data_IF_885075617170
#
_entry.id   IF_885075617170
#
_cell.length_a   1.000
_cell.length_b   1.000
_cell.length_c   1.000
_cell.angle_alpha   90.00
_cell.angle_beta   90.00
_cell.angle_gamma   90.00
#
_symmetry.space_group_name_H-M   'P 1'
#
loop_
_entity.id
_entity.type
_entity.pdbx_description
1 polymer ?
#
# COMPACT_ATOMS: atom_id res chain seq x y z
N UNK A 1 57.85 18.86 -2.14
CA UNK A 1 57.38 18.28 -0.78
C UNK A 1 56.16 19.51 -0.52
N UNK A 2 56.21 20.72 -0.35
CA UNK A 2 55.36 21.50 0.02
C UNK A 2 54.93 22.08 -1.39
N UNK A 3 55.11 21.98 -2.38
CA UNK A 3 54.08 22.36 -4.16
C UNK A 3 53.70 21.51 -4.17
N UNK A 4 53.58 20.28 -3.71
CA UNK A 4 52.65 19.17 -3.88
C UNK A 4 51.35 19.16 -3.17
N UNK A 5 51.32 19.63 -1.89
CA UNK A 5 50.84 19.45 -0.54
C UNK A 5 49.97 20.59 -0.86
N UNK A 6 50.85 22.04 -1.36
CA UNK A 6 49.74 23.48 -1.81
C UNK A 6 48.95 22.75 -2.97
N UNK A 7 49.42 22.18 -3.51
CA UNK A 7 48.55 21.77 -4.83
C UNK A 7 47.29 20.94 -4.55
N UNK A 8 47.57 19.99 -3.67
CA UNK A 8 46.45 19.34 -2.95
C UNK A 8 45.56 19.38 -2.29
N UNK A 9 46.02 20.83 -1.35
CA UNK A 9 45.24 21.51 -0.16
C UNK A 9 44.35 22.35 -1.84
N UNK A 10 44.77 23.27 -2.35
CA UNK A 10 44.23 24.33 -3.37
C UNK A 10 42.63 23.56 -4.43
N UNK A 11 43.17 22.08 -4.52
CA UNK A 11 42.32 21.37 -5.45
C UNK A 11 40.90 20.91 -4.28
N UNK A 12 41.24 20.32 -2.81
CA UNK A 12 40.62 19.64 -1.93
C UNK A 12 39.51 21.22 -1.81
N UNK A 13 40.40 22.29 -2.11
CA UNK A 13 39.49 23.76 -1.12
C UNK A 13 38.72 24.08 -2.51
N UNK A 14 39.00 24.11 -3.42
CA UNK A 14 38.08 23.63 -4.69
C UNK A 14 36.57 23.33 -4.76
N UNK A 15 37.19 21.78 -4.42
CA UNK A 15 36.04 21.08 -4.59
C UNK A 15 34.76 21.27 -3.33
N UNK A 16 35.57 21.73 -2.37
CA UNK A 16 34.53 21.62 -1.59
C UNK A 16 34.03 23.12 -1.37
N UNK A 17 34.33 24.34 -1.85
CA UNK A 17 33.90 25.25 -2.36
C UNK A 17 33.02 24.86 -3.07
N UNK A 18 32.71 24.17 -4.61
CA UNK A 18 31.77 23.76 -5.61
C UNK A 18 30.42 22.62 -4.64
N UNK A 19 31.09 22.13 -4.37
CA UNK A 19 30.12 21.02 -3.21
C UNK A 19 29.21 21.88 -2.38
N UNK A 20 30.07 22.28 -1.71
CA UNK A 20 29.52 23.91 -0.50
C UNK A 20 28.63 24.49 -1.58
N UNK A 21 28.63 25.15 -2.63
CA UNK A 21 27.44 25.92 -3.20
C UNK A 21 26.59 25.23 -3.71
N UNK A 22 26.58 23.81 -3.89
CA UNK A 22 25.81 23.20 -4.69
C UNK A 22 24.87 22.36 -3.48
N UNK A 23 25.24 22.63 -2.42
CA UNK A 23 24.31 22.25 -1.52
C UNK A 23 23.20 23.37 -0.67
N UNK A 24 24.05 24.61 -1.10
CA UNK A 24 23.65 26.02 -0.92
C UNK A 24 22.49 26.25 -1.57
N UNK A 25 22.57 26.14 -2.76
CA UNK A 25 21.56 26.09 -4.10
C UNK A 25 21.18 25.18 -3.90
N UNK A 26 21.18 23.82 -3.44
CA UNK A 26 19.99 22.88 -3.28
C UNK A 26 18.81 23.00 -2.36
N UNK A 27 19.31 23.57 -0.90
CA UNK A 27 18.37 24.19 0.35
C UNK A 27 17.70 25.12 0.16
N UNK A 28 18.18 26.11 -1.18
CA UNK A 28 17.25 26.87 -1.69
C UNK A 28 16.03 26.62 -2.80
N UNK A 29 16.52 25.51 -3.38
CA UNK A 29 15.60 25.16 -4.90
C UNK A 29 15.17 24.24 -4.27
N UNK A 30 15.23 23.74 -3.28
CA UNK A 30 14.10 22.00 -3.24
C UNK A 30 13.27 22.65 -2.17
N UNK A 31 12.17 22.70 -2.09
CA UNK A 31 10.86 22.84 -0.95
C UNK A 31 11.37 21.83 0.21
N UNK A 32 12.09 22.21 0.90
CA UNK A 32 12.08 21.42 2.66
C UNK A 32 11.30 21.72 3.78
N UNK A 33 10.75 21.35 4.84
CA UNK A 33 9.50 21.72 5.68
C UNK A 33 8.68 20.51 5.41
N UNK A 34 7.55 21.22 6.44
CA UNK A 34 6.32 20.93 6.88
C UNK A 34 5.48 21.53 6.19
N UNK A 35 4.70 21.17 5.39
CA UNK A 35 3.37 21.69 4.41
C UNK A 35 2.11 21.23 5.35
N UNK A 36 1.21 22.49 4.98
CA UNK A 36 -0.21 22.41 5.16
C UNK A 36 -1.29 21.75 4.55
N UNK A 37 -1.64 20.69 4.58
CA UNK A 37 -3.00 19.71 4.00
C UNK A 37 -3.86 20.19 4.71
N UNK A 38 -5.01 21.11 3.98
CA UNK A 38 -6.11 21.20 4.18
C UNK A 38 -7.04 20.47 3.31
N UNK A 39 -8.28 20.06 4.58
CA UNK A 39 -8.98 18.36 3.67
C UNK A 39 -10.31 19.46 3.77
N UNK A 40 -10.96 18.99 2.69
CA UNK A 40 -12.76 19.46 3.03
C UNK A 40 -12.90 20.76 3.35
N UNK A 41 -12.25 21.92 3.03
CA UNK A 41 -12.25 23.02 3.98
C UNK A 41 -12.37 23.42 5.02
N UNK A 42 -12.01 22.36 6.32
CA UNK A 42 -11.78 22.23 7.54
C UNK A 42 -10.26 23.34 7.54
N UNK A 43 -9.97 24.39 7.61
CA UNK A 43 -8.53 25.24 7.50
C UNK A 43 -8.73 25.11 9.38
N UNK A 44 -9.08 24.69 10.41
CA UNK A 44 -9.03 24.75 11.43
C UNK A 44 -7.84 23.94 11.99
N UNK A 45 -7.84 22.63 11.09
CA UNK A 45 -6.88 21.30 11.59
C UNK A 45 -6.24 20.81 10.38
N UNK A 46 -5.46 21.68 9.90
CA UNK A 46 -4.64 21.15 8.80
C UNK A 46 -3.49 20.05 9.35
N UNK A 47 -3.30 18.94 7.97
CA UNK A 47 -2.43 18.18 8.47
C UNK A 47 -1.15 18.38 7.99
N UNK A 48 -0.32 18.40 9.18
CA UNK A 48 1.17 18.24 8.81
C UNK A 48 1.97 17.71 8.48
N UNK A 49 2.15 17.62 6.96
CA UNK A 49 2.77 16.60 6.20
C UNK A 49 4.76 17.15 5.75
N UNK A 50 5.50 16.32 5.85
CA UNK A 50 6.57 16.54 5.69
C UNK A 50 7.00 16.44 3.78
N UNK A 51 7.78 17.63 3.82
CA UNK A 51 7.80 17.70 2.14
C UNK A 51 8.78 16.39 1.26
N UNK A 52 8.23 16.28 0.38
CA UNK A 52 8.32 15.18 -0.59
C UNK A 52 8.00 13.76 -0.47
N UNK A 53 6.69 13.81 0.68
CA UNK A 53 6.08 13.08 0.72
C UNK A 53 5.19 12.28 0.17
N UNK A 54 4.32 11.26 -0.66
CA UNK A 54 3.32 10.98 -1.40
C UNK A 54 2.07 11.27 -0.37
N UNK A 55 1.55 11.78 -0.99
CA UNK A 55 -0.43 12.40 0.12
C UNK A 55 -0.69 11.25 0.15
N UNK A 56 -0.73 9.91 -0.46
CA UNK A 56 -0.98 8.42 -0.08
C UNK A 56 -0.79 8.68 1.59
N UNK A 57 0.54 8.11 1.36
CA UNK A 57 0.90 7.93 2.80
C UNK A 57 0.80 8.84 3.93
N UNK A 58 0.90 10.13 3.67
CA UNK A 58 0.91 11.54 4.58
C UNK A 58 -0.46 11.36 5.06
N UNK A 59 -1.23 10.92 4.07
CA UNK A 59 -2.84 11.15 4.84
C UNK A 59 -3.25 9.66 5.56
N UNK A 60 -2.73 8.70 5.38
CA UNK A 60 -2.77 7.52 6.12
C UNK A 60 -1.81 7.41 7.30
N UNK A 61 -0.73 8.33 7.75
CA UNK A 61 -0.20 8.37 8.62
C UNK A 61 -1.49 9.49 9.32
N UNK A 62 -2.13 10.12 9.02
CA UNK A 62 -2.84 11.08 9.74
C UNK A 62 -4.49 10.37 9.73
N UNK A 63 -4.58 8.86 9.82
CA UNK A 63 -5.73 8.07 10.21
C UNK A 63 -6.81 8.44 8.69
N UNK A 64 -6.49 9.04 7.36
CA UNK A 64 -7.24 9.01 6.32
C UNK A 64 -7.00 8.41 5.29
N UNK A 65 -7.76 6.81 5.05
CA UNK A 65 -7.64 5.73 4.40
C UNK A 65 -8.26 5.65 3.01
N UNK A 66 -7.23 6.59 2.07
CA UNK A 66 -8.13 6.79 0.85
C UNK A 66 -7.79 5.29 0.22
N UNK A 67 -8.86 4.88 -0.77
CA UNK A 67 -8.84 3.76 -1.35
C UNK A 67 -7.53 3.79 -1.96
N UNK A 68 -6.45 2.27 -2.12
CA UNK A 68 -5.47 1.87 -2.95
C UNK A 68 -4.89 0.63 -2.91
N UNK A 69 -5.82 -0.26 -3.92
CA UNK A 69 -5.11 -1.42 -4.30
C UNK A 69 -3.83 -1.77 -4.19
N UNK A 70 -3.11 -1.08 -5.18
CA UNK A 70 -2.03 -1.50 -5.05
C UNK A 70 -0.50 -0.69 -4.43
N UNK A 71 -1.07 -0.42 -3.23
CA UNK A 71 -0.02 0.33 -1.82
C UNK A 71 0.84 1.34 -2.38
N UNK A 72 0.15 2.05 -4.00
CA UNK A 72 0.56 3.47 -4.01
C UNK A 72 1.57 3.12 -5.29
N UNK A 73 2.03 2.07 -5.98
CA UNK A 73 2.37 2.07 -7.20
C UNK A 73 1.79 2.98 -8.45
N UNK A 74 0.74 3.14 -8.53
CA UNK A 74 0.32 4.23 -9.32
C UNK A 74 -0.26 3.70 -10.71
N UNK A 75 -1.00 2.06 -9.95
CA UNK A 75 -1.33 1.15 -11.07
C UNK A 75 -2.87 0.87 -11.24
N UNK A 76 -3.34 1.00 -10.36
CA UNK A 76 -4.92 0.95 -10.04
C UNK A 76 -5.53 1.82 -10.38
N UNK A 77 -5.23 3.11 -10.21
CA UNK A 77 -6.06 4.91 -10.33
C UNK A 77 -7.01 4.84 -9.18
N UNK A 78 -7.01 3.96 -8.03
CA UNK A 78 -8.27 4.45 -7.43
C UNK A 78 -8.17 5.30 -6.01
N UNK A 79 -6.77 6.04 -6.17
CA UNK A 79 -6.11 6.64 -4.72
C UNK A 79 -6.50 7.85 -5.83
N UNK A 80 -7.48 8.41 -6.41
CA UNK A 80 -8.08 9.36 -6.91
C UNK A 80 -8.42 10.59 -5.70
N UNK A 81 -7.81 11.52 -5.96
CA UNK A 81 -8.22 12.89 -4.66
C UNK A 81 -8.58 13.93 -5.81
N UNK A 82 -9.22 14.78 -5.42
CA UNK A 82 -9.60 16.37 -6.08
C UNK A 82 -8.61 17.40 -5.05
N UNK A 83 -7.76 17.80 -6.18
CA UNK A 83 -7.34 18.72 -4.97
C UNK A 83 -7.63 20.28 -6.00
N UNK A 84 -7.83 21.06 -5.06
CA UNK A 84 -8.10 22.09 -5.20
C UNK A 84 -7.17 23.62 -5.36
N UNK A 85 -6.08 23.03 -4.75
CA UNK A 85 -5.10 24.21 -4.55
C UNK A 85 -3.46 23.51 -4.42
N UNK A 86 -2.79 24.04 -5.24
CA UNK A 86 -1.17 23.63 -4.78
C UNK A 86 -0.76 22.16 -5.35
N UNK A 87 -1.38 21.52 -5.60
CA UNK A 87 -1.43 20.09 -6.76
C UNK A 87 -0.30 19.90 -7.34
N UNK A 88 0.11 21.24 -8.23
CA UNK A 88 1.24 21.32 -9.57
C UNK A 88 0.54 20.87 -10.80
N UNK A 89 1.60 20.43 -11.86
CA UNK A 89 1.01 19.42 -13.33
C UNK A 89 0.43 18.33 -12.77
N UNK A 90 -0.05 17.51 -13.78
CA UNK A 90 -0.62 16.41 -14.28
C UNK A 90 0.46 15.36 -14.48
N UNK A 91 1.18 14.54 -14.04
CA UNK A 91 2.22 13.98 -13.71
C UNK A 91 1.89 13.03 -15.42
N UNK A 92 2.77 12.21 -15.66
CA UNK A 92 2.50 11.42 -16.93
C UNK A 92 1.88 9.81 -16.70
N UNK A 93 2.65 9.65 -15.33
CA UNK A 93 1.95 8.59 -14.57
C UNK A 93 0.72 8.38 -14.12
N UNK A 94 0.22 9.62 -14.08
CA UNK A 94 -1.29 10.02 -13.98
C UNK A 94 -2.37 9.86 -14.99
N UNK A 95 -1.84 10.47 -16.20
CA UNK A 95 -2.98 10.12 -17.60
C UNK A 95 -3.27 8.66 -17.70
N UNK A 96 -2.39 7.73 -17.52
CA UNK A 96 -3.40 6.25 -18.14
C UNK A 96 -4.73 6.35 -16.95
N UNK A 97 -4.99 7.14 -16.36
CA UNK A 97 -6.28 6.93 -15.15
C UNK A 97 -6.60 7.90 -14.86
N UNK A 98 -6.27 9.25 -15.52
CA UNK A 98 -7.07 10.16 -15.18
C UNK A 98 -7.12 10.91 -16.26
N UNK A 99 -8.65 11.31 -17.10
CA UNK A 99 -9.08 11.53 -18.25
C UNK A 99 -8.63 13.15 -18.27
N UNK A 100 -9.17 13.86 -19.49
CA UNK A 100 -8.81 15.68 -19.64
C UNK A 100 -9.49 16.24 -18.53
N UNK A 101 -10.94 15.69 -18.54
CA UNK A 101 -12.06 16.26 -18.13
C UNK A 101 -11.56 16.15 -16.37
N UNK A 102 -11.60 15.09 -15.83
CA UNK A 102 -10.84 15.17 -14.36
C UNK A 102 -9.95 15.90 -13.74
N UNK A 103 -8.98 15.76 -15.26
CA UNK A 103 -7.52 16.38 -14.66
C UNK A 103 -7.69 18.47 -14.54
N UNK A 104 -8.85 18.55 -15.51
CA UNK A 104 -9.25 20.16 -15.12
C UNK A 104 -10.03 20.24 -14.22
N UNK A 105 -10.56 19.29 -13.27
CA UNK A 105 -11.37 19.40 -12.06
C UNK A 105 -10.40 19.36 -11.08
N UNK A 106 -9.27 18.99 -11.18
CA UNK A 106 -7.68 18.99 -10.25
C UNK A 106 -7.68 17.51 -9.64
N UNK A 107 -8.47 16.71 -10.23
CA UNK A 107 -8.14 14.46 -9.47
C UNK A 107 -6.78 15.17 -10.36
N UNK A 108 -6.13 13.83 -8.82
CA UNK A 108 -4.84 13.63 -9.05
C UNK A 108 -4.59 12.13 -8.43
N UNK A 109 -3.46 11.21 -8.61
CA UNK A 109 -3.06 9.90 -7.99
C UNK A 109 -2.81 10.41 -6.65
N UNK A 110 -3.27 10.52 -5.53
CA UNK A 110 -2.54 11.11 -4.38
C UNK A 110 -1.02 10.41 -3.85
N UNK A 111 -1.10 8.66 -4.62
CA UNK A 111 -0.29 7.93 -4.45
C UNK A 111 0.91 8.63 -5.27
N UNK A 112 0.55 9.04 -6.53
CA UNK A 112 1.65 9.99 -6.93
C UNK A 112 2.50 11.08 -6.66
N UNK A 113 1.28 11.93 -6.57
CA UNK A 113 1.57 13.36 -6.17
C UNK A 113 2.77 13.35 -4.60
N UNK A 114 3.95 13.94 -4.87
CA UNK A 114 3.96 14.30 -4.08
C UNK A 114 4.07 15.88 -3.29
N UNK A 115 4.27 15.77 -2.14
CA UNK A 115 3.78 17.25 -1.64
C UNK A 115 4.77 18.22 -1.31
N UNK A 116 4.52 19.43 -2.04
CA UNK A 116 6.04 20.22 -2.25
C UNK A 116 5.66 21.94 -1.86
N UNK A 117 4.68 22.20 -1.21
CA UNK A 117 3.83 23.10 -0.66
C UNK A 117 2.63 22.97 -0.40
N UNK A 118 1.77 23.92 0.65
CA UNK A 118 0.35 23.90 1.01
C UNK A 118 -0.80 23.16 -0.01
N UNK A 119 -1.38 22.32 0.33
CA UNK A 119 -2.21 21.59 -0.88
C UNK A 119 -3.70 22.13 0.32
N UNK A 120 -4.79 21.94 -0.67
CA UNK A 120 -6.31 22.08 -0.23
C UNK A 120 -6.40 20.73 -1.10
N UNK A 121 -7.39 20.10 -0.58
CA UNK A 121 -7.90 18.65 -1.42
C UNK A 121 -9.42 18.33 -0.86
N UNK A 122 -10.54 17.69 -1.87
CA UNK A 122 -11.58 17.60 -1.42
C UNK A 122 -11.17 16.10 -1.28
N UNK A 123 -12.54 14.89 -0.43
CA UNK A 123 -11.90 13.64 -0.39
C UNK A 123 -13.85 13.67 -0.03
N UNK A 124 -14.01 12.80 -0.18
CA UNK A 124 -15.79 12.20 0.03
C UNK A 124 -15.71 11.66 0.96
N UNK A 125 -16.75 11.72 2.00
CA UNK A 125 -17.10 11.68 3.79
C UNK A 125 -17.12 9.88 3.99
N UNK A 126 -16.98 9.07 2.75
CA UNK A 126 -17.33 8.11 3.47
C UNK A 126 -15.82 7.26 3.40
N UNK A 127 -14.62 7.91 3.14
CA UNK A 127 -12.86 7.76 3.69
C UNK A 127 -12.76 7.79 4.89
N UNK A 128 -13.44 8.75 5.71
CA UNK A 128 -12.95 9.09 6.87
C UNK A 128 -13.86 7.91 7.77
N UNK A 129 -14.89 7.26 7.37
CA UNK A 129 -15.41 5.69 8.15
C UNK A 129 -14.72 4.73 8.26
N UNK A 130 -13.55 4.39 7.04
CA UNK A 130 -12.54 3.44 7.42
C UNK A 130 -12.10 3.12 8.91
N UNK A 131 -12.65 2.19 9.15
CA UNK A 131 -12.03 1.60 10.98
C UNK A 131 -10.38 0.45 10.15
N UNK A 132 -9.57 0.64 11.68
CA UNK A 132 -8.66 -0.72 11.56
C UNK A 132 -9.82 -1.83 12.35
N UNK A 133 -9.92 -2.99 11.96
CA UNK A 133 -10.64 -3.74 12.29
C UNK A 133 -9.33 -5.28 12.89
N UNK A 134 -10.00 -5.57 13.60
CA UNK A 134 -9.09 -7.19 14.22
C UNK A 134 -10.04 -8.07 14.27
N UNK A 135 -9.80 -9.54 13.68
CA UNK A 135 -10.83 -10.20 13.67
C UNK A 135 -9.80 -11.95 13.98
N UNK A 136 -11.10 -12.84 14.02
CA UNK A 136 -10.58 -13.94 14.30
C UNK A 136 -11.15 -14.88 13.28
N UNK A 137 -9.97 -15.63 13.00
CA UNK A 137 -10.34 -16.84 11.56
C UNK A 137 -10.43 -18.23 12.36
N UNK A 138 -12.24 -17.92 11.56
CA UNK A 138 -12.99 -19.12 12.19
C UNK A 138 -12.48 -20.51 11.63
N UNK A 139 -12.66 -20.30 9.64
CA UNK A 139 -11.95 -21.50 9.12
C UNK A 139 -11.06 -20.76 7.79
N UNK A 140 -10.51 -21.72 7.53
CA UNK A 140 -9.89 -21.59 6.05
C UNK A 140 -9.37 -22.71 5.41
N UNK A 141 -10.58 -22.89 4.35
CA UNK A 141 -10.96 -24.44 3.67
C UNK A 141 -10.63 -24.33 2.54
N UNK A 142 -10.20 -25.17 1.71
CA UNK A 142 -9.93 -25.14 -0.14
C UNK A 142 -11.25 -25.30 -0.42
N UNK A 143 -11.68 -24.37 -1.22
CA UNK A 143 -13.05 -24.51 -2.09
C UNK A 143 -12.53 -24.60 -3.53
N UNK A 144 -11.49 -24.68 -4.15
CA UNK A 144 -10.76 -25.19 -4.90
C UNK A 144 -9.59 -25.31 -4.83
N UNK A 145 -8.49 -26.45 -5.70
CA UNK A 145 -6.66 -25.82 -5.51
C UNK A 145 -6.06 -25.15 -5.63
N UNK A 146 -6.15 -24.27 -5.96
CA UNK A 146 -5.17 -23.14 -4.95
C UNK A 146 -6.16 -21.92 -4.54
N UNK A 147 -7.34 -22.06 -4.06
CA UNK A 147 -8.30 -20.81 -3.24
C UNK A 147 -8.85 -21.72 -1.99
N UNK A 148 -8.46 -20.98 -1.50
CA UNK A 148 -9.17 -21.15 0.07
C UNK A 148 -10.05 -19.83 0.02
N UNK A 149 -11.26 -20.38 1.03
CA UNK A 149 -12.53 -19.05 1.76
C UNK A 149 -12.01 -19.51 3.48
N UNK A 150 -11.44 -17.74 3.55
CA UNK A 150 -11.47 -17.14 4.66
C UNK A 150 -12.36 -16.88 5.09
N UNK A 151 -12.89 -17.28 6.02
CA UNK A 151 -14.22 -17.01 7.48
C UNK A 151 -13.46 -16.42 8.12
N UNK A 152 -14.12 -15.00 8.78
CA UNK A 152 -13.89 -14.19 9.78
C UNK A 152 -14.57 -13.60 10.42
N UNK A 153 -14.41 -13.96 11.94
CA UNK A 153 -15.29 -13.35 12.72
C UNK A 153 -15.35 -11.86 13.45
N UNK A 154 -15.86 -10.95 13.09
CA UNK A 154 -15.86 -9.64 13.13
C UNK A 154 -16.15 -9.65 14.56
N UNK A 155 -15.45 -8.58 14.96
CA UNK A 155 -15.78 -7.95 16.42
C UNK A 155 -16.82 -7.14 16.75
N UNK A 156 -17.22 -6.05 15.30
CA UNK A 156 -18.26 -5.25 15.89
C UNK A 156 -19.23 -5.25 14.28
N UNK A 157 -20.04 -4.87 14.07
CA UNK A 157 -20.60 -5.13 12.77
C UNK A 157 -20.13 -3.93 12.00
N UNK A 158 -19.75 -4.27 10.44
CA UNK A 158 -19.11 -3.50 9.95
C UNK A 158 -20.05 -3.43 8.55
N UNK A 159 -20.56 -1.81 8.44
CA UNK A 159 -21.25 -1.63 6.96
C UNK A 159 -20.49 -1.59 5.95
N UNK A 160 -21.07 -2.54 5.19
CA UNK A 160 -19.97 -2.58 3.59
C UNK A 160 -21.46 -2.27 2.38
N UNK A 161 -20.70 -2.30 1.52
CA UNK A 161 -21.94 -2.78 0.09
C UNK A 161 -21.14 -3.68 -0.50
N UNK A 162 -21.98 -4.51 -1.54
CA UNK A 162 -21.75 -6.23 -2.02
C UNK A 162 -20.79 -5.31 -3.31
N UNK A 163 -19.52 -5.84 -3.45
CA UNK A 163 -18.80 -5.32 -3.85
C UNK A 163 -17.58 -4.89 -3.85
N UNK A 164 -17.81 -4.31 -2.31
CA UNK A 164 -16.90 -3.62 -1.83
C UNK A 164 -15.53 -4.59 -1.26
N UNK A 165 -13.89 -4.07 -0.78
CA UNK A 165 -13.02 -4.73 -0.82
C UNK A 165 -13.17 -4.15 0.70
N UNK A 166 -11.50 -4.62 1.53
CA UNK A 166 -11.26 -4.43 2.63
C UNK A 166 -9.62 -4.75 2.49
N UNK A 167 -8.63 -3.95 3.20
CA UNK A 167 -7.26 -4.09 2.77
C UNK A 167 -6.95 -4.78 3.98
N UNK A 168 -5.66 -6.25 3.98
CA UNK A 168 -5.57 -6.79 5.28
C UNK A 168 -4.50 -6.29 5.46
N UNK A 169 -4.20 -6.05 6.57
CA UNK A 169 -2.36 -6.03 7.11
C UNK A 169 -1.74 -7.42 7.31
N UNK A 170 -0.81 -7.44 6.75
CA UNK A 170 0.35 -8.68 7.26
C UNK A 170 1.37 -8.51 7.78
N UNK A 171 1.41 -8.51 8.88
CA UNK A 171 2.47 -8.90 9.63
C UNK A 171 3.86 -9.58 8.88
N UNK A 172 5.20 -9.20 9.43
CA UNK A 172 6.43 -9.85 9.05
C UNK A 172 6.18 -11.26 9.54
N UNK A 173 6.64 -12.29 8.92
CA UNK A 173 6.45 -13.79 8.43
C UNK A 173 7.29 -14.46 7.85
N UNK A 174 7.60 -15.70 8.32
CA UNK A 174 8.15 -16.86 7.89
C UNK A 174 7.13 -18.07 7.68
N UNK A 175 6.83 -18.43 6.46
CA UNK A 175 5.82 -19.77 6.39
C UNK A 175 6.31 -20.76 5.07
N UNK A 176 6.48 -21.74 5.19
CA UNK A 176 6.55 -22.71 4.42
C UNK A 176 5.03 -23.78 3.65
N UNK A 177 5.25 -23.73 2.58
CA UNK A 177 3.78 -24.39 1.86
C UNK A 177 3.60 -25.85 2.35
N UNK A 178 4.26 -26.41 2.66
CA UNK A 178 4.04 -28.09 3.64
C UNK A 178 3.36 -27.46 4.54
N UNK A 179 3.46 -26.19 5.30
CA UNK A 179 2.63 -26.64 6.61
C UNK A 179 1.60 -26.39 6.05
N UNK A 180 0.66 -25.88 5.22
CA UNK A 180 -0.66 -25.44 4.64
C UNK A 180 -1.12 -26.73 5.33
N UNK A 181 -2.63 -26.27 5.66
CA UNK A 181 -3.55 -27.11 5.54
C UNK A 181 -4.19 -27.06 4.13
N UNK A 182 -4.05 -28.43 3.25
CA UNK A 182 -4.28 -28.34 2.04
C UNK A 182 -5.46 -30.00 2.56
N UNK A 183 -6.71 -30.09 1.26
CA UNK A 183 -7.58 -30.96 1.79
C UNK A 183 -6.99 -31.92 0.69
N UNK A 184 -6.86 -33.20 1.04
CA UNK A 184 -6.27 -34.65 0.42
C UNK A 184 -6.28 -34.86 -0.98
N UNK A 185 -7.77 -34.73 -1.73
CA UNK A 185 -8.34 -34.29 -2.67
C UNK A 185 -7.32 -33.09 -3.94
N UNK A 186 -6.57 -32.44 -3.38
CA UNK A 186 -5.73 -31.35 -4.12
C UNK A 186 -4.25 -31.98 -3.87
N UNK A 187 -4.41 -32.51 -3.14
CA UNK A 187 -2.30 -33.24 -3.08
C UNK A 187 -2.10 -33.45 -4.12
N UNK A 188 -2.47 -33.91 -5.03
CA UNK A 188 -1.86 -34.44 -6.75
C UNK A 188 -1.68 -33.24 -7.47
N UNK A 189 -2.77 -32.56 -7.26
CA UNK A 189 -2.16 -31.52 -8.16
C UNK A 189 -1.22 -29.96 -7.75
N UNK A 190 -0.96 -30.15 -6.53
CA UNK A 190 -0.01 -29.32 -6.00
C UNK A 190 1.64 -30.11 -5.84
N UNK A 191 1.57 -31.43 -5.72
CA UNK A 191 2.67 -32.23 -6.06
C UNK A 191 3.22 -32.19 -7.40
N UNK A 192 2.33 -32.34 -8.44
CA UNK A 192 2.55 -32.18 -9.93
C UNK A 192 3.20 -30.67 -9.69
N UNK A 193 2.62 -29.65 -9.33
CA UNK A 193 3.25 -28.15 -9.37
C UNK A 193 4.37 -27.81 -8.32
N UNK A 194 4.75 -28.58 -7.83
CA UNK A 194 6.36 -28.67 -6.77
C UNK A 194 6.12 -27.48 -5.91
N UNK A 195 4.84 -26.95 -4.94
CA UNK A 195 4.17 -26.45 -4.97
C UNK A 195 4.69 -26.39 -3.32
N UNK A 196 5.20 -27.87 -2.42
CA UNK A 196 5.45 -28.26 -1.34
C UNK A 196 6.57 -27.61 -0.82
N UNK A 197 7.02 -27.43 -1.75
CA UNK A 197 8.99 -26.93 -1.64
C UNK A 197 9.37 -25.46 -1.09
N UNK A 198 8.20 -24.71 -1.56
CA UNK A 198 7.83 -22.94 -1.67
C UNK A 198 7.94 -22.78 0.04
N UNK A 199 9.02 -21.32 -0.23
CA UNK A 199 9.16 -20.91 1.18
C UNK A 199 8.82 -19.34 0.58
N UNK A 200 7.75 -18.78 1.79
CA UNK A 200 7.78 -17.10 1.95
C UNK A 200 8.83 -16.35 3.09
N UNK A 201 8.99 -15.61 2.98
CA UNK A 201 9.12 -14.67 4.00
C UNK A 201 9.14 -13.40 3.84
N UNK A 202 8.63 -12.44 4.44
CA UNK A 202 8.74 -10.89 4.46
C UNK A 202 8.90 -10.04 5.66
N UNK A 203 10.28 -9.45 6.00
CA UNK A 203 10.35 -8.91 6.67
C UNK A 203 10.10 -7.58 7.32
N UNK A 204 9.13 -7.15 6.15
CA UNK A 204 8.19 -6.02 6.41
C UNK A 204 6.55 -6.38 6.74
N UNK A 205 5.82 -5.05 7.08
CA UNK A 205 4.38 -5.05 7.10
C UNK A 205 3.92 -5.08 5.81
N UNK A 206 2.88 -5.57 4.84
CA UNK A 206 1.99 -5.39 4.10
C UNK A 206 0.68 -5.03 4.13
N UNK A 207 0.40 -4.45 3.21
CA UNK A 207 -1.26 -4.25 2.89
C UNK A 207 -1.91 -5.15 1.43
N UNK A 208 -2.71 -5.37 1.45
CA UNK A 208 -3.34 -6.07 0.43
C UNK A 208 -4.72 -6.24 0.15
N UNK A 209 -5.22 -5.61 -0.96
CA UNK A 209 -7.05 -5.47 -1.27
C UNK A 209 -7.70 -6.65 -1.38
N UNK A 210 -8.31 -7.45 -0.62
CA UNK A 210 -9.15 -8.82 -0.80
C UNK A 210 -10.44 -8.42 -1.09
N UNK A 211 -11.78 -8.28 -1.93
CA UNK A 211 -12.97 -8.35 -1.98
C UNK A 211 -13.80 -9.27 -1.00
N UNK A 212 -14.96 -8.64 -0.42
CA UNK A 212 -16.20 -9.40 0.45
C UNK A 212 -16.15 -10.48 -0.29
N UNK A 213 -16.36 -11.79 0.15
CA UNK A 213 -17.19 -12.82 -0.79
C UNK A 213 -18.98 -12.54 -0.25
N UNK A 214 -18.82 -12.18 1.15
CA UNK A 214 -20.23 -12.36 1.58
C UNK A 214 -21.19 -10.61 1.31
N UNK A 215 -22.62 -11.11 1.82
CA UNK A 215 -23.43 -9.77 1.60
C UNK A 215 -23.73 -9.43 2.67
N UNK A 216 -24.18 -8.16 2.90
CA UNK A 216 -24.39 -7.40 4.01
C UNK A 216 -25.06 -7.85 4.76
N UNK A 217 -26.07 -8.74 4.89
CA UNK A 217 -26.86 -9.06 5.70
C UNK A 217 -26.44 -10.89 6.63
N UNK A 218 -25.05 -10.95 5.92
CA UNK A 218 -24.32 -11.99 6.86
C UNK A 218 -23.43 -11.39 7.66
N UNK A 219 -24.28 -11.01 8.72
CA UNK A 219 -24.00 -10.54 9.99
C UNK A 219 -22.54 -11.20 10.97
N UNK A 220 -21.49 -10.43 11.48
CA UNK A 220 -20.84 -11.27 12.34
C UNK A 220 -19.71 -11.89 11.47
N UNK A 221 -19.82 -12.08 10.39
CA UNK A 221 -18.93 -12.26 9.41
C UNK A 221 -18.11 -12.18 8.55
N UNK A 222 -17.30 -12.21 7.84
CA UNK A 222 -16.04 -11.54 6.77
C UNK A 222 -15.72 -12.57 6.01
N UNK A 223 -16.15 -12.85 4.96
CA UNK A 223 -15.88 -14.07 3.71
C UNK A 223 -14.87 -13.27 2.57
N UNK A 224 -13.86 -14.11 2.69
CA UNK A 224 -12.44 -13.69 1.27
C UNK A 224 -12.15 -15.29 0.88
N UNK A 225 -12.38 -15.30 -0.69
CA UNK A 225 -12.15 -15.76 -1.58
C UNK A 225 -10.46 -15.88 -2.12
N UNK A 226 -9.16 -16.55 -1.29
CA UNK A 226 -7.95 -16.22 -1.86
C UNK A 226 -7.54 -16.83 -2.58
N UNK A 227 -7.13 -16.55 -3.68
CA UNK A 227 -6.08 -17.50 -4.62
C UNK A 227 -4.65 -17.31 -3.84
N UNK A 228 -3.66 -18.46 -3.90
CA UNK A 228 -2.69 -18.31 -3.86
C UNK A 228 -1.52 -17.78 -5.09
N UNK A 229 -0.41 -16.86 -4.84
CA UNK A 229 0.16 -16.48 -5.79
C UNK A 229 1.39 -17.30 -5.74
N UNK A 230 1.37 -18.16 -6.70
CA UNK A 230 2.76 -19.26 -6.94
C UNK A 230 3.60 -18.43 -7.81
N UNK A 231 4.83 -18.84 -7.74
CA UNK A 231 5.73 -18.42 -8.93
C UNK A 231 5.15 -18.82 -10.02
N UNK A 232 5.28 -17.88 -11.21
CA UNK A 232 5.14 -18.62 -12.21
C UNK A 232 5.67 -20.08 -12.71
N UNK A 233 5.36 -20.55 -13.22
CA UNK A 233 5.57 -22.35 -13.44
C UNK A 233 7.05 -22.13 -15.19
N UNK A 234 7.17 -21.03 -15.27
CA UNK A 234 8.07 -20.93 -16.86
C UNK A 234 9.35 -19.97 -16.48
N UNK A 235 8.85 -19.35 -14.84
CA UNK A 235 10.04 -18.66 -14.30
C UNK A 235 10.39 -18.72 -12.83
N UNK A 236 11.46 -19.49 -12.82
CA UNK A 236 12.22 -20.08 -11.37
C UNK A 236 12.66 -19.35 -10.04
N UNK A 237 12.72 -17.88 -10.74
CA UNK A 237 13.61 -17.07 -9.57
C UNK A 237 12.58 -16.21 -9.33
N UNK A 238 11.40 -15.95 -9.77
CA UNK A 238 10.52 -15.05 -8.73
C UNK A 238 9.80 -15.55 -7.78
N UNK A 239 9.85 -14.60 -6.43
CA UNK A 239 9.42 -15.40 -5.15
C UNK A 239 7.62 -15.33 -4.73
N UNK A 240 7.52 -16.31 -4.36
CA UNK A 240 5.59 -16.59 -3.92
C UNK A 240 5.45 -15.11 -3.82
N UNK A 241 4.06 -15.00 -4.16
CA UNK A 241 2.96 -14.16 -3.83
C UNK A 241 3.20 -13.44 -1.67
N UNK A 242 3.67 -12.56 -1.43
CA UNK A 242 3.62 -12.03 -0.41
C UNK A 242 2.39 -11.97 0.76
N UNK A 243 1.08 -11.30 0.36
CA UNK A 243 -0.36 -11.65 1.44
C UNK A 243 -0.65 -12.91 0.68
N UNK A 244 -1.25 -13.13 0.10
CA UNK A 244 -1.89 -14.81 -0.23
C UNK A 244 -0.66 -15.81 0.36
N UNK A 245 0.39 -16.06 0.91
CA UNK A 245 1.19 -16.83 1.37
C UNK A 245 1.08 -16.94 2.63
N UNK A 246 1.19 -16.20 3.37
CA UNK A 246 0.82 -15.34 5.07
C UNK A 246 -1.04 -16.05 5.35
N UNK A 247 -2.24 -15.42 4.32
CA UNK A 247 -3.60 -16.05 4.42
C UNK A 247 -3.53 -17.61 4.34
N UNK A 248 -3.06 -18.27 3.64
CA UNK A 248 -3.57 -19.42 3.46
C UNK A 248 -2.24 -19.84 4.39
N UNK A 249 -1.07 -19.76 5.60
CA UNK A 249 -1.32 -20.37 6.77
C UNK A 249 -2.03 -20.23 7.59
N UNK A 250 -2.59 -19.55 7.51
CA UNK A 250 -3.74 -18.93 9.02
C UNK A 250 -4.51 -20.36 9.16
N UNK A 251 -4.62 -20.45 10.42
CA UNK A 251 -5.59 -21.31 10.94
C UNK A 251 -6.66 -21.08 12.39
N UNK A 252 -7.35 -21.78 12.17
CA UNK A 252 -8.67 -21.49 13.25
C UNK A 252 -8.03 -20.87 14.76
N UNK A 253 -8.70 -19.69 15.38
CA UNK A 253 -8.11 -19.05 16.23
C UNK A 253 -7.08 -18.04 15.96
N UNK A 254 -6.27 -18.30 15.10
CA UNK A 254 -5.34 -16.81 14.50
C UNK A 254 -5.83 -15.25 14.16
N UNK A 255 -5.25 -14.44 14.52
CA UNK A 255 -5.84 -13.03 14.72
C UNK A 255 -5.10 -12.23 13.68
N UNK A 256 -6.23 -11.68 13.01
CA UNK A 256 -5.64 -10.84 11.63
C UNK A 256 -6.19 -9.52 11.92
N UNK A 257 -5.64 -8.51 11.29
CA UNK A 257 -6.14 -7.25 11.39
C UNK A 257 -6.13 -6.94 9.90
N UNK A 258 -6.37 -5.67 9.58
CA UNK A 258 -7.00 -4.85 8.63
C UNK A 258 -7.77 -3.54 8.55
N UNK A 259 -8.20 -2.74 7.56
CA UNK A 259 -8.66 -1.53 7.48
C UNK A 259 -9.98 -1.39 6.67
N UNK A 260 -10.86 -1.02 6.61
CA UNK A 260 -12.11 -1.68 5.92
C UNK A 260 -13.12 -0.61 6.31
#
# INVERSE_FOLDING_TARGET
>A
MTEIVLGIVFFVVIILLLVGMIIQAKRRLVPSGIFDVVVNDEVDEPLEVSANDKLLFALADNDIYVPSACGGGGTCGQCKVKVVEGGGEILPTEKSHINIREAKEGYRLSCQLSVKNDLKIELPPEIFKAKEWHCEVISNKNVATFIKELILKLPEEMDFEAGGYIQMKVPPYHVKFSEFDIDEKFHEDWTSAGLWDIESKVDEEIMRAYSMANYPLEEGVLKLNVRIATPPLNEKNIPPGKASSYIFSLKPGDKVAGLG
#
